data_IF_329889807256
#
_entry.id   IF_329889807256
#
_cell.length_a   1.000
_cell.length_b   1.000
_cell.length_c   1.000
_cell.angle_alpha   90.00
_cell.angle_beta   90.00
_cell.angle_gamma   90.00
#
_symmetry.space_group_name_H-M   'P 1'
#
loop_
_entity.id
_entity.type
_entity.pdbx_description
1 polymer ?
#
# COMPACT_ATOMS: atom_id res chain seq x y z
N UNK A 1 -5.61 -9.56 3.76
CA UNK A 1 -4.54 -10.13 4.44
C UNK A 1 -3.92 -9.28 5.36
N UNK A 2 -4.56 -9.19 6.52
CA UNK A 2 -4.01 -8.82 7.55
C UNK A 2 -3.85 -9.69 8.56
N UNK A 3 -3.23 -9.55 9.38
CA UNK A 3 -2.25 -10.60 9.85
C UNK A 3 -1.75 -11.97 9.33
N UNK A 4 -1.48 -11.84 8.37
CA UNK A 4 -0.77 -12.77 7.38
C UNK A 4 0.97 -13.01 7.59
N UNK A 5 1.46 -12.48 8.39
CA UNK A 5 3.02 -12.01 8.79
C UNK A 5 3.65 -11.27 7.27
N UNK A 6 2.69 -10.50 6.55
CA UNK A 6 3.94 -9.88 5.47
C UNK A 6 4.75 -9.32 5.59
N UNK A 7 5.59 -9.05 4.84
CA UNK A 7 6.94 -8.90 5.29
C UNK A 7 7.69 -7.63 4.18
N UNK A 8 8.74 -7.02 3.58
CA UNK A 8 9.12 -6.54 3.24
C UNK A 8 9.50 -7.17 1.81
N UNK A 9 9.31 -8.50 1.72
CA UNK A 9 9.59 -9.49 1.11
C UNK A 9 8.31 -9.85 0.18
N UNK A 10 7.20 -9.55 1.01
CA UNK A 10 6.27 -10.33 0.22
C UNK A 10 5.51 -8.27 -0.84
N UNK A 11 5.76 -7.86 -0.24
CA UNK A 11 5.51 -6.56 -1.08
C UNK A 11 5.68 -6.16 -2.30
N UNK A 12 6.45 -6.64 -2.64
CA UNK A 12 7.27 -7.00 -4.17
C UNK A 12 5.93 -7.95 -4.92
N UNK A 13 5.75 -8.64 -4.61
CA UNK A 13 4.62 -9.31 -5.19
C UNK A 13 3.49 -8.93 -4.93
N UNK A 14 3.19 -8.32 -4.34
CA UNK A 14 1.94 -7.45 -3.74
C UNK A 14 1.68 -6.35 -4.97
N UNK A 15 2.80 -5.76 -5.21
CA UNK A 15 3.20 -4.51 -6.02
C UNK A 15 3.13 -5.02 -7.50
N UNK A 16 3.64 -6.14 -7.81
CA UNK A 16 3.54 -6.75 -9.07
C UNK A 16 1.90 -6.94 -9.43
N UNK A 17 0.99 -7.61 -8.33
CA UNK A 17 -0.04 -8.28 -8.37
C UNK A 17 -1.26 -6.35 -8.44
N UNK A 18 -0.68 -5.82 -7.68
CA UNK A 18 -1.66 -4.59 -8.18
C UNK A 18 -1.22 -3.73 -9.53
N UNK A 19 -0.16 -4.23 -10.04
CA UNK A 19 -0.12 -3.48 -11.40
C UNK A 19 -0.92 -4.65 -12.47
N UNK A 20 -1.01 -5.84 -12.29
CA UNK A 20 -1.50 -6.85 -12.69
C UNK A 20 -3.40 -7.00 -12.94
N UNK A 21 -3.46 -6.74 -11.54
CA UNK A 21 -4.94 -6.51 -11.23
C UNK A 21 -5.78 -5.70 -12.23
N UNK A 22 -7.03 -5.52 -12.41
CA UNK A 22 -7.67 -4.33 -12.96
C UNK A 22 -8.92 -4.52 -12.01
N UNK A 23 -9.52 -5.71 -11.14
CA UNK A 23 -9.99 -5.95 -10.74
C UNK A 23 -9.84 -5.62 -9.37
N UNK A 24 -8.75 -5.75 -8.60
CA UNK A 24 -8.60 -5.61 -7.57
C UNK A 24 -8.83 -3.75 -6.46
N UNK A 25 -9.84 -3.52 -6.15
CA UNK A 25 -10.57 -2.23 -5.49
C UNK A 25 -9.70 -1.82 -3.97
N UNK A 26 -10.15 -3.30 -3.49
CA UNK A 26 -9.35 -3.20 -1.58
C UNK A 26 -8.50 -4.72 -1.49
N UNK A 27 -7.41 -3.38 -0.87
CA UNK A 27 -6.22 -4.10 -0.03
C UNK A 27 -6.32 -3.95 1.77
N UNK A 28 -6.16 -5.02 1.93
CA UNK A 28 -5.87 -4.87 3.59
C UNK A 28 -4.81 -5.80 4.04
N UNK A 29 -3.98 -5.11 4.33
CA UNK A 29 -2.59 -5.52 4.87
C UNK A 29 -2.36 -5.22 6.67
N UNK A 30 -3.47 -4.74 7.18
CA UNK A 30 -3.31 -4.33 8.59
C UNK A 30 -2.57 -5.35 9.89
N UNK A 31 -1.96 -4.73 10.58
CA UNK A 31 -1.34 -6.03 11.06
C UNK A 31 -0.24 -6.95 10.84
N UNK A 32 0.32 -6.28 9.97
CA UNK A 32 1.26 -7.20 9.86
C UNK A 32 2.52 -6.35 9.94
N UNK A 33 4.19 -6.88 9.59
CA UNK A 33 5.13 -6.69 9.92
C UNK A 33 6.29 -5.91 8.80
N UNK A 34 5.16 -5.36 7.32
CA UNK A 34 5.94 -4.24 6.80
C UNK A 34 6.57 -3.26 6.86
N UNK A 35 7.65 -2.72 6.71
CA UNK A 35 7.71 -1.28 7.42
C UNK A 35 8.27 -0.48 6.14
N UNK A 36 8.53 1.10 6.23
CA UNK A 36 9.13 1.72 5.08
C UNK A 36 9.20 1.51 3.79
N UNK A 37 10.03 0.03 3.80
CA UNK A 37 11.01 -0.70 2.40
C UNK A 37 9.60 -0.99 1.71
N UNK A 38 8.65 -1.47 2.08
CA UNK A 38 7.42 -2.36 2.20
C UNK A 38 6.41 -1.92 1.40
N UNK A 39 6.02 -0.51 2.64
CA UNK A 39 4.97 0.18 1.97
C UNK A 39 5.65 1.43 0.85
N UNK A 40 6.88 1.32 0.95
CA UNK A 40 7.21 2.18 -0.86
C UNK A 40 6.90 1.84 -2.07
N UNK A 41 7.38 0.39 -2.07
CA UNK A 41 7.18 -0.71 -2.81
C UNK A 41 5.91 -1.10 -3.55
N UNK A 42 4.61 -1.02 -2.22
CA UNK A 42 3.17 -0.45 -2.70
C UNK A 42 2.92 1.03 -3.09
N UNK A 43 3.38 1.91 -2.80
CA UNK A 43 3.20 3.16 -3.26
C UNK A 43 3.85 3.52 -4.57
N UNK A 44 4.62 2.90 -4.84
CA UNK A 44 4.99 3.22 -6.17
C UNK A 44 3.95 2.58 -7.60
N UNK A 45 3.66 1.31 -6.98
CA UNK A 45 2.76 0.68 -7.86
C UNK A 45 1.17 1.66 -7.69
N UNK A 46 0.74 1.99 -6.46
CA UNK A 46 -0.50 2.32 -6.44
C UNK A 46 -0.75 3.63 -7.00
N UNK A 47 0.76 4.40 -7.19
CA UNK A 47 0.74 5.65 -8.22
C UNK A 47 0.61 5.34 -9.69
N UNK A 48 0.49 4.16 -9.96
CA UNK A 48 0.80 3.73 -11.49
C UNK A 48 -0.83 3.97 -11.95
N UNK A 49 -1.13 4.67 -13.07
CA UNK A 49 -2.16 4.37 -13.91
C UNK A 49 -3.07 3.20 -13.99
N UNK A 50 -1.76 2.24 -14.45
CA UNK A 50 -2.63 1.29 -14.20
C UNK A 50 -3.04 0.52 -13.09
N UNK A 51 -2.78 0.87 -11.85
CA UNK A 51 -3.57 0.27 -10.93
C UNK A 51 -4.62 0.55 -10.57
N UNK A 52 -5.78 -0.19 -10.42
CA UNK A 52 -7.23 -0.15 -9.96
C UNK A 52 -7.62 0.35 -8.58
N UNK A 53 -6.31 -0.04 -7.49
CA UNK A 53 -6.82 0.00 -5.99
C UNK A 53 -7.44 0.92 -6.03
N UNK A 54 -8.63 1.65 -5.23
CA UNK A 54 -8.88 2.13 -4.73
C UNK A 54 -9.21 2.55 -3.13
N UNK A 55 -8.56 1.35 -2.38
CA UNK A 55 -8.85 1.33 -0.95
C UNK A 55 -7.20 0.63 -0.03
N UNK A 56 -6.72 1.19 0.20
CA UNK A 56 -5.59 0.69 1.25
C UNK A 56 -5.64 0.67 2.53
N UNK A 57 -5.37 -0.30 3.24
CA UNK A 57 -6.22 -0.51 4.84
C UNK A 57 -4.44 -0.50 5.22
N UNK A 58 -4.32 -0.12 6.34
CA UNK A 58 -2.76 -0.54 6.91
C UNK A 58 -2.38 0.00 8.86
N UNK A 59 -4.02 -0.83 9.01
CA UNK A 59 -3.61 -0.62 10.73
C UNK A 59 -2.86 -1.36 11.26
N UNK A 60 -2.23 -0.75 12.54
CA UNK A 60 -1.39 -1.32 13.41
C UNK A 60 -0.32 -1.99 12.50
N UNK A 61 0.19 -1.25 11.88
CA UNK A 61 2.27 -0.89 11.20
C UNK A 61 2.65 0.14 11.67
N UNK A 62 3.81 0.02 11.43
CA UNK A 62 5.05 1.20 12.30
C UNK A 62 5.75 1.54 10.91
N UNK A 63 5.73 2.59 10.58
CA UNK A 63 6.35 3.44 10.09
C UNK A 63 6.95 4.99 9.88
N UNK A 64 8.08 5.37 9.73
CA UNK A 64 8.44 6.62 10.19
C UNK A 64 7.43 7.45 9.88
N UNK A 65 8.04 9.19 10.29
CA UNK A 65 7.48 10.33 10.23
C UNK A 65 7.69 10.70 8.16
N UNK A 66 8.35 9.96 7.89
CA UNK A 66 9.14 10.05 6.42
C UNK A 66 8.11 9.40 5.19
N UNK A 67 7.72 8.75 5.94
CA UNK A 67 6.74 7.64 5.08
C UNK A 67 5.63 8.15 5.39
N UNK A 68 4.95 8.55 6.54
CA UNK A 68 3.85 9.50 7.07
C UNK A 68 3.36 10.60 5.43
N UNK A 69 4.67 11.70 5.70
CA UNK A 69 4.73 12.43 4.46
C UNK A 69 4.43 11.94 3.29
N UNK A 70 5.13 11.22 3.11
CA UNK A 70 4.31 10.40 1.40
C UNK A 70 3.32 9.87 1.43
N UNK A 71 2.81 9.55 2.14
CA UNK A 71 1.39 8.80 2.18
C UNK A 71 0.54 9.90 2.44
N UNK A 72 0.91 11.39 3.16
CA UNK A 72 0.23 12.40 2.74
C UNK A 72 0.03 12.73 1.17
N UNK A 73 1.47 12.93 0.78
CA UNK A 73 1.36 13.19 -0.84
C UNK A 73 0.49 12.46 -1.69
N UNK A 74 0.71 11.63 -1.54
CA UNK A 74 0.06 10.33 -2.04
C UNK A 74 -1.51 10.63 -2.52
N UNK A 75 -2.08 10.93 -1.16
CA UNK A 75 -3.54 10.73 -0.84
C UNK A 75 -3.83 12.29 -1.95
N UNK A 76 -2.80 13.62 -1.89
CA UNK A 76 -2.99 14.57 -2.62
C UNK A 76 -2.43 14.18 -4.46
N UNK A 77 -1.96 13.07 -4.64
CA UNK A 77 -1.99 12.94 -5.90
C UNK A 77 -2.45 12.33 -6.38
N UNK A 78 -3.48 11.13 -5.61
CA UNK A 78 -4.43 10.24 -6.21
C UNK A 78 -5.34 10.83 -5.19
N UNK A 79 -6.47 11.58 -4.77
CA UNK A 79 -7.52 11.21 -4.00
C UNK A 79 -8.84 10.65 -4.40
N UNK A 80 -8.53 9.69 -5.69
CA UNK A 80 -9.62 8.66 -5.34
C UNK A 80 -9.23 7.42 -4.44
N UNK A 81 -7.71 7.57 -4.24
CA UNK A 81 -7.51 6.32 -3.37
C UNK A 81 -7.81 6.44 -1.82
N UNK A 82 -8.25 6.00 -0.93
CA UNK A 82 -8.31 6.11 0.34
C UNK A 82 -7.75 5.33 0.92
N UNK A 83 -6.24 5.80 1.47
CA UNK A 83 -5.62 5.25 2.49
C UNK A 83 -6.13 5.46 4.18
N UNK A 84 -6.30 4.24 4.46
CA UNK A 84 -6.80 4.14 6.16
C UNK A 84 -5.78 3.15 7.29
N UNK A 85 -5.19 4.04 7.52
CA UNK A 85 -4.10 4.10 8.57
C UNK A 85 -4.52 4.48 10.08
#
# INVERSE_FOLDING_TARGET
LGDCEVTNGGCGSLASTLLASRSLRELDLSNNGLGDAGIQQLLDSVRQPACALEQLVLYDIYWSQEMEDQLAALKEEKPSLRVIC
#
